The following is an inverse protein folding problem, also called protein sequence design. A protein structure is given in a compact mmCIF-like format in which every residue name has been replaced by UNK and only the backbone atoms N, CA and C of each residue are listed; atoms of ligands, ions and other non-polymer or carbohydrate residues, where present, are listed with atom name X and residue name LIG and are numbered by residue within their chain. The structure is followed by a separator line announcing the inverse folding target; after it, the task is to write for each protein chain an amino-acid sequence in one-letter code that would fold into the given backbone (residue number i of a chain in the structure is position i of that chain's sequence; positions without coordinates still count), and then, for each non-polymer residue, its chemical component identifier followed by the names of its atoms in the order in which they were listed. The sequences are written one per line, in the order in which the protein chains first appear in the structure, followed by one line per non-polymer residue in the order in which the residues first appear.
data_IF_558504820601
#
_entry.id   IF_558504820601
#
_cell.length_a   1.000
_cell.length_b   1.000
_cell.length_c   1.000
_cell.angle_alpha   90.00
_cell.angle_beta   90.00
_cell.angle_gamma   90.00
#
_symmetry.space_group_name_H-M   'P 1'
#
loop_
_entity.id
_entity.type
_entity.pdbx_description
1 polymer ?
#
# COMPACT_ATOMS: atom_id res chain seq x y z
N UNK A 1 -13.29 -60.51 29.53
CA UNK A 1 -12.13 -60.29 28.88
C UNK A 1 -13.04 -58.89 27.98
N UNK A 2 -13.08 -57.72 28.34
CA UNK A 2 -14.70 -56.79 27.91
C UNK A 2 -13.13 -56.09 26.76
N UNK A 3 -13.32 -56.17 25.49
CA UNK A 3 -12.76 -55.27 24.66
C UNK A 3 -13.33 -53.91 24.16
N UNK A 4 -12.62 -52.60 24.58
CA UNK A 4 -13.19 -51.51 24.74
C UNK A 4 -12.99 -50.41 23.41
N UNK A 5 -13.31 -50.51 22.25
CA UNK A 5 -13.17 -49.55 21.20
C UNK A 5 -13.27 -48.14 21.25
N UNK A 6 -11.88 -47.33 21.43
CA UNK A 6 -11.71 -45.83 21.43
C UNK A 6 -11.92 -45.75 20.39
N UNK A 7 -13.51 -45.23 19.46
CA UNK A 7 -13.60 -44.67 18.48
C UNK A 7 -13.02 -43.08 18.92
N UNK A 8 -11.77 -42.94 18.44
CA UNK A 8 -10.96 -41.38 18.37
C UNK A 8 -11.45 -40.74 17.15
N UNK A 9 -12.42 -39.93 17.31
CA UNK A 9 -12.50 -39.13 15.82
C UNK A 9 -11.90 -38.23 15.86
N UNK A 10 -11.03 -38.41 14.64
CA UNK A 10 -10.11 -37.18 14.57
C UNK A 10 -10.95 -36.41 13.70
N UNK A 11 -11.13 -35.31 14.24
CA UNK A 11 -11.63 -34.01 14.13
C UNK A 11 -10.49 -33.22 13.18
N UNK A 12 -11.18 -33.37 11.31
CA UNK A 12 -9.90 -32.49 10.68
C UNK A 12 -9.67 -31.28 11.61
N UNK A 13 -8.57 -30.55 12.04
CA UNK A 13 -8.37 -29.19 12.26
C UNK A 13 -8.86 -28.34 11.47
N UNK A 14 -9.76 -27.34 11.55
CA UNK A 14 -10.58 -26.48 10.50
C UNK A 14 -9.08 -25.13 10.52
N UNK A 15 -8.23 -25.59 9.38
CA UNK A 15 -7.52 -24.51 9.41
C UNK A 15 -8.07 -23.43 8.73
N UNK A 16 -8.64 -22.60 9.92
CA UNK A 16 -9.09 -21.40 9.67
C UNK A 16 -8.13 -20.16 8.72
N UNK A 17 -7.94 -20.45 6.92
CA UNK A 17 -6.87 -19.92 6.52
C UNK A 17 -6.65 -18.45 6.98
N UNK A 18 -6.19 -17.82 7.46
CA UNK A 18 -6.17 -16.76 7.47
C UNK A 18 -5.14 -15.30 6.44
N UNK A 19 -6.51 -15.24 5.62
CA UNK A 19 -5.97 -14.60 4.26
C UNK A 19 -4.98 -13.12 5.08
N UNK A 20 -3.72 -13.35 4.86
CA UNK A 20 -2.93 -11.97 4.70
C UNK A 20 -3.20 -11.05 3.36
N UNK A 21 -4.13 -10.06 3.60
CA UNK A 21 -4.66 -9.48 2.23
C UNK A 21 -3.51 -8.50 1.54
N UNK A 22 -2.44 -7.92 2.78
CA UNK A 22 -1.63 -6.98 2.38
C UNK A 22 -1.14 -7.50 1.56
N UNK A 23 -0.66 -8.63 1.70
CA UNK A 23 0.44 -9.56 0.64
C UNK A 23 -0.33 -10.16 -0.36
N UNK A 24 -1.70 -10.21 0.00
CA UNK A 24 -2.69 -10.97 -1.38
C UNK A 24 -2.35 -9.52 -2.29
N UNK A 25 -3.01 -8.28 -1.94
CA UNK A 25 -2.79 -6.78 -2.75
C UNK A 25 -1.21 -6.60 -3.64
N UNK A 26 -0.65 -7.06 -2.73
CA UNK A 26 1.12 -6.76 -3.46
C UNK A 26 1.59 -8.19 -4.41
N UNK A 27 0.89 -9.34 -4.28
CA UNK A 27 1.44 -10.27 -5.01
C UNK A 27 0.59 -9.89 -6.42
N UNK A 28 -1.09 -9.06 -6.32
CA UNK A 28 -1.55 -8.99 -7.17
C UNK A 28 -1.42 -7.81 -8.43
N UNK A 29 -0.49 -6.71 -7.49
CA UNK A 29 0.21 -5.62 -8.45
C UNK A 29 1.19 -6.15 -8.86
N UNK A 30 2.05 -7.03 -8.39
CA UNK A 30 3.15 -7.60 -8.80
C UNK A 30 3.01 -8.54 -10.13
N UNK A 31 1.55 -9.37 -10.03
CA UNK A 31 1.23 -10.04 -11.39
C UNK A 31 0.75 -8.73 -12.50
N UNK A 32 0.21 -7.62 -12.18
CA UNK A 32 0.02 -7.08 -12.94
C UNK A 32 1.14 -5.85 -13.51
N UNK A 33 2.23 -5.95 -12.78
CA UNK A 33 3.58 -5.13 -13.23
C UNK A 33 3.88 -6.55 -14.24
N UNK A 34 4.22 -7.60 -13.92
CA UNK A 34 4.62 -8.77 -14.61
C UNK A 34 3.99 -9.31 -16.25
N UNK A 35 2.29 -8.71 -16.17
CA UNK A 35 1.83 -9.12 -17.42
C UNK A 35 1.86 -8.03 -18.36
N UNK A 36 2.09 -6.37 -17.36
CA UNK A 36 2.34 -5.46 -18.46
C UNK A 36 4.10 -5.32 -19.05
N UNK A 37 5.07 -5.61 -18.40
CA UNK A 37 6.06 -5.54 -18.50
C UNK A 37 6.71 -7.12 -19.34
N UNK A 38 5.80 -7.78 -19.54
CA UNK A 38 5.73 -8.80 -20.86
C UNK A 38 5.21 -8.58 -22.04
N UNK A 39 4.36 -7.21 -22.25
CA UNK A 39 3.66 -6.74 -23.57
C UNK A 39 4.49 -5.59 -23.95
N UNK A 40 4.94 -4.55 -23.04
CA UNK A 40 5.59 -3.18 -23.28
C UNK A 40 7.22 -3.33 -22.09
N UNK A 41 8.14 -3.21 -22.33
CA UNK A 41 8.57 -3.37 -21.00
C UNK A 41 9.43 -1.84 -20.17
N UNK A 42 9.12 -0.92 -20.61
CA UNK A 42 8.47 0.32 -20.27
C UNK A 42 7.74 1.33 -19.86
N UNK A 43 6.47 -0.06 -19.42
CA UNK A 43 5.13 0.47 -19.10
C UNK A 43 5.55 1.02 -17.67
N UNK A 44 4.89 2.38 -17.03
CA UNK A 44 4.92 2.51 -16.00
C UNK A 44 3.79 1.79 -14.41
N UNK A 45 4.24 1.14 -13.40
CA UNK A 45 2.91 1.12 -12.50
C UNK A 45 2.99 1.91 -11.47
N UNK A 46 2.14 2.81 -11.12
CA UNK A 46 1.93 3.34 -10.45
C UNK A 46 0.50 3.42 -9.57
N UNK A 47 0.70 2.80 -8.52
CA UNK A 47 -1.00 2.59 -7.34
C UNK A 47 -1.11 4.11 -7.28
N UNK A 48 -2.12 4.07 -6.51
CA UNK A 48 -2.57 5.24 -5.60
C UNK A 48 -3.43 5.18 -4.63
N UNK A 49 -2.39 5.90 -3.54
CA UNK A 49 -2.66 5.57 -2.27
C UNK A 49 -2.44 4.20 -1.70
N UNK A 50 -2.59 3.74 -0.40
CA UNK A 50 -2.44 2.66 0.57
C UNK A 50 -0.63 2.83 0.54
N UNK A 51 -0.27 4.00 0.83
CA UNK A 51 1.13 3.77 0.34
C UNK A 51 2.01 3.03 1.73
N UNK A 52 1.42 2.56 3.02
CA UNK A 52 1.79 1.92 4.07
C UNK A 52 2.44 0.56 2.85
N UNK A 53 1.73 0.29 2.01
CA UNK A 53 1.91 -1.33 1.04
C UNK A 53 3.83 -1.19 1.07
N UNK A 54 4.16 -0.54 1.02
CA UNK A 54 5.85 -0.53 1.47
C UNK A 54 6.48 -1.19 2.29
N UNK A 55 5.41 -1.43 3.36
CA UNK A 55 6.37 -1.99 4.63
C UNK A 55 5.62 -3.42 4.77
N UNK A 56 6.45 -4.09 5.08
CA UNK A 56 6.20 -5.79 5.50
C UNK A 56 4.92 -5.84 6.46
N UNK A 57 5.14 -5.35 7.78
CA UNK A 57 4.16 -4.57 8.42
C UNK A 57 4.08 -3.30 8.73
N UNK A 58 2.70 -3.24 9.45
CA UNK A 58 2.52 -2.41 9.85
C UNK A 58 3.50 -1.59 10.74
N UNK A 59 3.30 -2.63 11.75
CA UNK A 59 4.16 -2.37 12.90
C UNK A 59 5.75 -2.26 13.23
N UNK A 60 6.53 -2.43 11.94
CA UNK A 60 7.79 -2.61 11.93
C UNK A 60 7.88 -1.34 10.45
N UNK A 61 8.17 -0.20 10.78
CA UNK A 61 8.55 0.53 9.86
C UNK A 61 10.03 0.65 9.21
N UNK A 62 11.20 0.24 9.71
CA UNK A 62 11.75 -0.10 8.85
C UNK A 62 12.10 -1.41 8.10
N UNK A 63 10.88 -2.65 7.92
CA UNK A 63 11.20 -3.23 7.12
C UNK A 63 10.17 -3.01 5.78
N UNK A 64 10.84 -2.55 4.57
CA UNK A 64 10.19 -2.49 3.05
C UNK A 64 9.80 -3.83 2.65
N UNK A 65 8.64 -4.15 1.93
CA UNK A 65 8.73 -5.13 0.82
C UNK A 65 9.58 -5.02 -0.10
N UNK A 66 11.00 -5.05 -0.59
CA UNK A 66 11.43 -5.31 -1.41
C UNK A 66 10.75 -6.39 -2.53
N UNK A 67 10.26 -6.75 -2.67
CA UNK A 67 9.82 -7.51 -4.16
C UNK A 67 8.04 -6.70 -5.06
N UNK A 68 7.64 -5.58 -3.56
CA UNK A 68 6.71 -4.58 -4.04
C UNK A 68 7.12 -3.67 -4.74
N UNK A 69 8.12 -3.04 -3.59
CA UNK A 69 9.14 -2.01 -4.51
C UNK A 69 9.66 -1.95 -5.83
N UNK A 70 9.92 -3.34 -5.93
CA UNK A 70 10.68 -3.21 -7.48
C UNK A 70 9.82 -3.60 -8.20
N UNK A 71 8.26 -4.01 -8.27
CA UNK A 71 7.60 -3.84 -9.08
C UNK A 71 6.31 -2.61 -9.71
N UNK A 72 6.90 -1.45 -8.90
CA UNK A 72 5.87 -0.40 -8.83
C UNK A 72 7.22 0.57 -9.92
N UNK A 73 6.64 1.79 -10.08
CA UNK A 73 8.11 2.61 -10.71
C UNK A 73 7.31 3.95 -10.03
N UNK A 74 6.48 4.41 -9.31
CA UNK A 74 5.87 5.21 -8.44
C UNK A 74 4.62 4.53 -7.39
N UNK A 75 4.36 6.26 -6.96
CA UNK A 75 3.38 5.88 -5.60
C UNK A 75 2.21 7.48 -6.30
N UNK A 76 0.98 7.43 -6.46
CA UNK A 76 0.24 8.81 -6.35
C UNK A 76 0.05 8.55 -5.09
N UNK A 77 -0.53 9.90 -4.26
CA UNK A 77 -1.04 10.53 -3.47
C UNK A 77 -2.19 11.32 -3.56
N UNK A 78 -3.46 11.01 -2.95
CA UNK A 78 -4.10 11.90 -3.29
C UNK A 78 -4.10 13.15 -1.83
N UNK A 79 -4.87 13.87 -2.05
CA UNK A 79 -5.16 15.05 -0.47
C UNK A 79 -3.97 14.71 -0.11
N UNK A 80 -2.79 14.85 0.58
CA UNK A 80 -1.30 15.20 0.98
C UNK A 80 -1.95 16.00 1.83
N UNK A 81 -1.69 17.43 1.49
CA UNK A 81 -2.20 19.03 1.64
C UNK A 81 -3.33 19.26 1.86
N UNK A 82 -4.54 19.21 1.10
CA UNK A 82 -5.44 20.00 0.68
C UNK A 82 -6.22 19.12 0.05
N UNK A 83 -7.59 18.49 0.81
CA UNK A 83 -8.67 17.52 0.39
C UNK A 83 -8.62 16.35 1.03
N UNK A 84 -8.25 16.14 1.88
CA UNK A 84 -9.09 14.91 2.98
C UNK A 84 -10.24 14.74 2.83
N UNK A 85 -10.49 15.63 3.62
CA UNK A 85 -12.23 15.54 4.21
C UNK A 85 -12.82 16.61 3.28
N UNK A 86 -12.50 17.55 3.09
CA UNK A 86 -13.58 18.19 1.58
C UNK A 86 -12.54 18.62 0.42
N UNK A 87 -12.70 18.90 -0.67
CA UNK A 87 -11.89 19.96 -1.50
C UNK A 87 -11.70 21.50 -0.92
N UNK A 88 -10.48 21.64 -1.41
CA UNK A 88 -9.95 23.20 -0.78
C UNK A 88 -9.77 23.55 0.66
N UNK A 89 -10.09 22.22 1.52
CA UNK A 89 -9.86 22.13 2.81
C UNK A 89 -8.47 21.47 2.97
N UNK A 90 -7.72 22.25 4.20
CA UNK A 90 -6.38 21.74 4.43
C UNK A 90 -6.59 19.86 5.06
N UNK A 91 -5.60 19.27 4.44
CA UNK A 91 -5.76 18.05 5.45
C UNK A 91 -4.95 18.23 6.79
N UNK A 92 -5.83 17.38 7.94
CA UNK A 92 -5.15 17.81 9.23
C UNK A 92 -3.33 17.05 8.86
N UNK A 93 -2.76 18.07 10.22
CA UNK A 93 -1.19 17.72 9.72
C UNK A 93 -0.48 16.72 10.22
N UNK A 94 -1.65 15.80 11.41
CA UNK A 94 -0.80 14.67 11.48
C UNK A 94 -1.23 13.47 9.95
N UNK A 95 -2.28 13.58 10.08
CA UNK A 95 -2.46 12.96 8.61
C UNK A 95 -1.53 13.39 7.56
N UNK A 96 -0.97 14.38 7.05
CA UNK A 96 -0.01 14.64 6.28
C UNK A 96 1.20 14.20 6.13
N UNK A 97 2.04 14.76 7.99
CA UNK A 97 3.01 13.66 8.46
C UNK A 97 3.29 12.69 8.61
N UNK A 98 1.99 11.34 8.38
CA UNK A 98 2.05 9.74 8.17
C UNK A 98 2.55 9.85 7.01
N UNK A 99 1.98 10.29 6.21
CA UNK A 99 1.60 9.86 4.71
C UNK A 99 2.96 10.37 4.14
N UNK A 100 3.74 11.65 4.63
CA UNK A 100 5.14 12.18 4.00
C UNK A 100 6.00 10.94 4.53
N UNK A 101 5.73 10.34 5.77
CA UNK A 101 7.04 9.41 6.44
C UNK A 101 6.74 8.13 5.30
N UNK A 102 5.68 7.43 4.97
CA UNK A 102 6.31 6.31 3.84
C UNK A 102 6.09 7.43 2.50
N UNK A 103 6.12 8.42 1.91
CA UNK A 103 5.89 8.75 0.58
C UNK A 103 7.89 8.95 0.31
N UNK A 104 8.39 9.65 1.68
CA UNK A 104 10.12 9.80 1.78
C UNK A 104 10.42 8.73 1.88
N UNK A 105 9.64 7.29 2.19
CA UNK A 105 10.58 6.32 2.26
C UNK A 105 10.73 5.66 1.28
N UNK A 106 9.58 5.56 0.09
CA UNK A 106 9.18 5.16 -1.12
C UNK A 106 10.15 6.15 -1.89
N UNK A 107 10.53 7.18 -2.11
CA UNK A 107 11.36 8.35 -2.91
C UNK A 107 12.85 8.33 -2.41
N UNK A 108 13.17 7.99 -1.05
CA UNK A 108 14.27 6.73 -0.79
C UNK A 108 14.90 6.02 -1.36
N UNK A 109 13.73 4.75 -1.68
CA UNK A 109 13.68 3.60 -2.16
C UNK A 109 14.04 3.64 -3.65
N UNK A 110 13.68 4.93 -4.60
CA UNK A 110 13.58 4.83 -5.84
C UNK A 110 12.29 5.34 -6.43
N UNK A 111 11.53 5.44 -6.21
CA UNK A 111 10.17 5.10 -6.45
C UNK A 111 9.94 6.89 -7.03
N UNK A 112 8.81 7.00 -8.02
CA UNK A 112 8.41 8.16 -7.94
C UNK A 112 7.04 8.64 -6.96
N UNK A 113 7.06 9.85 -6.54
CA UNK A 113 5.78 10.39 -6.06
C UNK A 113 5.11 11.73 -6.61
N UNK A 114 3.65 10.90 -6.90
CA UNK A 114 3.27 12.12 -7.29
C UNK A 114 2.01 12.57 -6.47
N UNK A 115 1.96 13.99 -6.35
CA UNK A 115 0.45 14.37 -5.26
C UNK A 115 -0.16 14.93 -5.82
N UNK A 116 -1.59 14.45 -5.26
CA UNK A 116 -2.40 15.34 -6.34
C UNK A 116 -3.62 15.80 -5.16
N UNK A 117 -3.63 17.64 -5.22
CA UNK A 117 -4.65 17.90 -3.85
C UNK A 117 -5.74 18.79 -4.68
N UNK A 118 -6.63 18.55 -3.75
CA UNK A 118 -8.44 19.08 -4.29
C UNK A 118 -8.29 20.47 -3.96
N UNK A 119 -7.55 21.88 -5.05
CA UNK A 119 -7.48 22.77 -4.40
C UNK A 119 -8.24 23.60 -4.93
N UNK A 120 -9.33 24.71 -4.71
CA UNK A 120 -10.06 25.82 -5.75
C UNK A 120 -9.22 27.16 -5.33
N UNK A 121 -8.89 27.61 -3.95
CA UNK A 121 -8.75 28.61 -4.17
C UNK A 121 -7.06 28.80 -4.34
N UNK A 122 -7.02 30.39 -5.13
CA UNK A 122 -5.67 30.50 -5.74
C UNK A 122 -4.07 30.00 -4.86
N UNK A 123 -4.45 30.45 -3.86
CA UNK A 123 -3.40 30.87 -2.61
C UNK A 123 -2.98 29.11 -1.95
N UNK A 124 -3.85 28.45 -2.02
CA UNK A 124 -4.08 27.60 -2.02
C UNK A 124 -3.33 26.07 -3.19
N UNK A 125 -3.75 26.43 -4.32
CA UNK A 125 -3.02 26.18 -5.57
C UNK A 125 -1.46 26.44 -5.39
N UNK A 126 -1.34 27.59 -5.46
CA UNK A 126 0.59 28.02 -5.11
C UNK A 126 1.11 27.19 -4.03
N UNK A 127 0.27 26.89 -2.57
CA UNK A 127 0.43 26.05 -1.71
C UNK A 127 0.65 24.86 -1.89
N UNK A 128 0.20 24.22 -2.43
CA UNK A 128 0.47 22.45 -2.64
C UNK A 128 1.57 22.11 -3.61
N UNK A 129 2.06 22.53 -3.99
CA UNK A 129 3.19 22.09 -4.93
C UNK A 129 4.56 22.76 -4.41
N UNK A 130 4.41 23.98 -3.17
CA UNK A 130 6.24 24.23 -2.87
C UNK A 130 6.74 23.26 -2.16
#
# INVERSE_FOLDING_TARGET
MFLIIIFSVCNPLKVEVTINYRQEMRAFIREISDYAHSLDPDFLIIPQNEQELILKDKESPSEIDEPYIHSIDGIGREDLFYGYEADDQATEPAISSTYLSYLNLAKQNGLAVLVIDYCTSPSKIDDSYL
#
